data_IF_478374825842
#
_entry.id   IF_478374825842
#
_cell.length_a   1.000
_cell.length_b   1.000
_cell.length_c   1.000
_cell.angle_alpha   90.00
_cell.angle_beta   90.00
_cell.angle_gamma   90.00
#
_symmetry.space_group_name_H-M   'P 1'
#
loop_
_entity.id
_entity.type
_entity.pdbx_description
1 polymer ?
#
# COMPACT_ATOMS: atom_id res chain seq x y z
N UNK A 1 -18.74 11.03 18.74
CA UNK A 1 -19.35 9.34 18.11
C UNK A 1 -18.74 9.02 16.86
N UNK A 2 -17.34 8.28 17.12
CA UNK A 2 -16.65 7.74 16.10
C UNK A 2 -15.68 7.16 16.52
N UNK A 3 -15.71 6.02 17.18
CA UNK A 3 -15.18 5.17 17.79
C UNK A 3 -14.96 3.80 17.26
N UNK A 4 -13.34 3.36 16.78
CA UNK A 4 -12.99 1.94 16.20
C UNK A 4 -12.93 2.04 14.41
N UNK A 5 -12.16 3.02 14.06
CA UNK A 5 -11.41 2.70 12.65
C UNK A 5 -9.78 3.34 13.55
N UNK A 6 -9.38 2.24 13.31
CA UNK A 6 -7.32 2.48 13.04
C UNK A 6 -7.32 3.39 12.34
N UNK A 7 -5.46 4.35 12.53
CA UNK A 7 -5.68 5.27 12.11
C UNK A 7 -5.77 5.22 11.04
N UNK A 8 -7.00 6.21 10.19
CA UNK A 8 -7.02 5.99 8.66
C UNK A 8 -6.02 6.75 8.04
N UNK A 9 -5.35 6.38 6.72
CA UNK A 9 -4.72 6.90 5.68
C UNK A 9 -5.28 7.17 4.60
N UNK A 10 -5.53 8.35 4.18
CA UNK A 10 -6.06 8.75 2.60
C UNK A 10 -4.36 8.62 1.80
N UNK A 11 -4.48 8.03 0.92
CA UNK A 11 -3.75 8.13 -0.42
C UNK A 11 -4.01 8.53 -1.61
N UNK A 12 -3.72 9.57 -2.65
CA UNK A 12 -4.11 10.21 -3.42
C UNK A 12 -2.95 10.63 -4.47
N UNK A 13 -3.43 9.97 -5.80
CA UNK A 13 -2.02 10.01 -6.81
C UNK A 13 -1.94 11.33 -7.07
N UNK A 14 -0.22 11.75 -7.18
CA UNK A 14 0.66 12.73 -7.22
C UNK A 14 0.54 13.54 -8.33
N UNK A 15 -0.03 13.74 -9.37
CA UNK A 15 -0.49 14.51 -10.47
C UNK A 15 -0.64 16.04 -10.31
N UNK A 16 -0.38 16.71 -11.09
CA UNK A 16 0.08 18.26 -10.87
C UNK A 16 -1.15 18.85 -10.71
N UNK A 17 -2.86 18.26 -11.05
CA UNK A 17 -3.96 18.88 -10.71
C UNK A 17 -4.25 18.67 -9.19
N UNK A 18 -4.12 17.20 -8.84
CA UNK A 18 -4.99 17.20 -7.66
C UNK A 18 -3.85 17.34 -5.94
N UNK A 19 -2.67 18.57 -6.59
CA UNK A 19 -2.15 18.81 -5.01
C UNK A 19 -3.33 19.54 -4.42
N UNK A 20 -4.52 20.53 -4.79
CA UNK A 20 -5.39 20.69 -4.58
C UNK A 20 -6.24 20.13 -3.79
N UNK A 21 -6.76 18.65 -4.32
CA UNK A 21 -7.61 18.14 -3.65
C UNK A 21 -7.03 17.36 -2.13
N UNK A 22 -5.55 17.33 -2.14
CA UNK A 22 -4.46 16.61 -0.99
C UNK A 22 -5.01 17.81 -0.05
N UNK A 23 -4.84 19.55 -0.13
CA UNK A 23 -4.50 19.95 0.59
C UNK A 23 -6.15 20.79 1.02
N UNK A 24 -7.06 20.70 0.58
CA UNK A 24 -8.44 20.38 1.06
C UNK A 24 -8.59 19.48 2.10
N UNK A 25 -8.31 18.13 1.68
CA UNK A 25 -8.74 16.82 2.71
C UNK A 25 -7.86 17.48 3.70
N UNK A 26 -6.74 18.07 3.70
CA UNK A 26 -5.97 18.09 4.70
C UNK A 26 -6.17 18.93 5.67
N UNK A 27 -7.09 20.24 5.43
CA UNK A 27 -7.80 21.85 6.04
C UNK A 27 -8.74 21.12 6.20
N UNK A 28 -9.67 19.76 5.82
CA UNK A 28 -10.90 19.28 6.41
C UNK A 28 -10.56 18.21 7.71
N UNK A 29 -9.36 18.18 8.03
CA UNK A 29 -9.03 17.42 9.06
C UNK A 29 -8.55 15.99 8.54
N UNK A 30 -8.89 15.93 7.33
CA UNK A 30 -8.18 14.38 6.77
C UNK A 30 -6.38 13.71 6.56
N UNK A 31 -6.27 12.72 6.77
CA UNK A 31 -4.70 12.39 7.15
C UNK A 31 -4.62 12.24 5.37
N UNK A 32 -4.56 12.87 4.84
CA UNK A 32 -4.54 12.84 3.16
C UNK A 32 -2.98 12.87 2.73
N UNK A 33 -2.24 12.18 1.61
CA UNK A 33 -1.44 12.24 1.45
C UNK A 33 -1.07 11.86 -0.46
N UNK A 34 0.07 12.77 -0.60
CA UNK A 34 0.15 12.54 -2.10
C UNK A 34 1.49 11.27 -2.62
N UNK A 35 0.49 10.58 -3.41
CA UNK A 35 1.80 9.38 -3.86
C UNK A 35 1.93 9.79 -5.22
N UNK A 36 3.69 9.62 -5.81
CA UNK A 36 4.36 9.53 -6.42
C UNK A 36 4.00 8.39 -7.55
N UNK A 37 3.44 8.36 -8.84
CA UNK A 37 3.43 7.63 -9.70
C UNK A 37 4.72 7.23 -10.10
N UNK A 38 5.28 5.99 -9.69
CA UNK A 38 7.45 6.18 -10.03
C UNK A 38 6.97 4.47 -11.60
N UNK A 39 5.78 3.27 -11.02
CA UNK A 39 5.89 2.57 -12.05
C UNK A 39 5.00 2.36 -13.11
N UNK A 40 4.62 2.07 -13.62
CA UNK A 40 3.83 1.53 -15.33
C UNK A 40 2.54 0.54 -14.74
N UNK A 41 1.23 1.28 -14.69
CA UNK A 41 0.29 0.54 -14.50
C UNK A 41 -0.01 -1.05 -14.61
N UNK A 42 0.81 -1.98 -14.92
CA UNK A 42 0.90 -3.41 -15.08
C UNK A 42 2.14 -4.08 -14.07
N UNK A 43 2.86 -3.34 -14.10
CA UNK A 43 4.53 -3.18 -13.25
C UNK A 43 3.43 -3.14 -11.64
N UNK A 44 2.73 -1.80 -11.53
CA UNK A 44 2.43 -1.78 -10.27
C UNK A 44 1.12 -2.99 -10.22
N UNK A 45 0.29 -3.47 -10.52
CA UNK A 45 -0.79 -4.33 -10.50
C UNK A 45 0.03 -5.74 -9.95
N UNK A 46 0.97 -6.28 -10.44
CA UNK A 46 1.70 -7.73 -10.71
C UNK A 46 2.53 -7.33 -9.33
N UNK A 47 2.95 -6.33 -8.87
CA UNK A 47 3.78 -6.29 -7.71
C UNK A 47 2.68 -6.37 -6.15
N UNK A 48 1.41 -6.32 -6.91
CA UNK A 48 0.58 -6.05 -5.38
C UNK A 48 0.12 -7.70 -5.51
N UNK A 49 -0.38 -8.00 -6.95
CA UNK A 49 -0.92 -9.11 -7.04
C UNK A 49 -0.48 -10.76 -6.01
N UNK A 50 0.55 -10.40 -5.91
CA UNK A 50 1.01 -11.39 -4.80
C UNK A 50 0.75 -11.44 -3.51
N UNK A 51 0.28 -10.63 -2.55
CA UNK A 51 -0.49 -10.13 -1.53
C UNK A 51 -1.73 -10.65 -1.34
N UNK A 52 -2.35 -10.84 -2.64
CA UNK A 52 -4.11 -11.24 -3.04
C UNK A 52 -3.69 -12.79 -3.07
N UNK A 53 -2.80 -13.44 -3.62
CA UNK A 53 -2.35 -14.69 -3.86
C UNK A 53 -2.21 -15.22 -2.51
N UNK A 54 -1.36 -14.96 -1.52
CA UNK A 54 -0.62 -15.22 -0.54
C UNK A 54 -1.89 -15.24 0.59
N UNK A 55 -2.53 -14.54 0.64
CA UNK A 55 -3.56 -14.34 1.65
C UNK A 55 -3.54 -12.93 2.37
N UNK A 56 -2.82 -12.03 2.22
CA UNK A 56 -2.30 -10.82 2.88
C UNK A 56 -3.18 -10.10 2.43
N UNK A 57 -3.93 -10.07 1.10
CA UNK A 57 -5.28 -8.61 0.62
C UNK A 57 -6.59 -9.99 0.65
N UNK A 58 -7.34 -9.62 0.80
CA UNK A 58 -8.73 -10.19 0.88
C UNK A 58 -9.86 -9.19 0.41
N UNK A 59 -10.41 -9.90 -0.64
CA UNK A 59 -12.19 -8.96 -1.07
C UNK A 59 -13.09 -9.18 -0.19
N UNK A 60 -14.10 -8.57 -0.29
CA UNK A 60 -15.14 -9.07 0.82
C UNK A 60 -16.25 -10.06 -0.45
N UNK A 61 -17.22 -10.21 0.37
CA UNK A 61 -17.89 -11.94 -0.40
C UNK A 61 -19.10 -10.63 -1.58
N UNK A 62 -19.48 -9.50 -1.20
CA UNK A 62 -20.04 -8.80 -2.31
C UNK A 62 -19.59 -7.43 -2.23
N UNK A 63 -20.03 -6.33 -3.01
CA UNK A 63 -18.98 -5.28 -3.66
C UNK A 63 -18.00 -4.92 -4.08
N UNK A 64 -17.10 -6.01 -4.36
CA UNK A 64 -15.79 -5.59 -5.14
C UNK A 64 -15.90 -6.30 -6.72
N UNK A 65 -17.29 -6.64 -7.15
CA UNK A 65 -17.79 -7.39 -8.09
C UNK A 65 -16.59 -6.24 -8.95
N UNK A 66 -16.54 -5.21 -9.17
CA UNK A 66 -16.20 -4.31 -10.48
C UNK A 66 -15.25 -4.48 -10.27
N UNK A 67 -13.98 -4.03 -9.02
CA UNK A 67 -12.72 -3.66 -8.92
C UNK A 67 -12.13 -5.28 -9.26
N UNK A 68 -13.03 -6.44 -9.19
CA UNK A 68 -12.11 -8.01 -9.65
C UNK A 68 -12.25 -8.32 -10.99
N UNK A 69 -13.32 -7.30 -11.58
CA UNK A 69 -13.36 -7.21 -12.98
C UNK A 69 -12.80 -6.28 -13.69
N UNK A 70 -12.08 -5.47 -12.92
CA UNK A 70 -10.55 -4.73 -13.32
C UNK A 70 -9.71 -5.23 -13.50
N UNK A 71 -9.34 -5.66 -12.59
CA UNK A 71 -8.43 -6.66 -11.91
C UNK A 71 -7.88 -7.88 -13.26
N UNK A 72 -9.01 -8.79 -13.00
CA UNK A 72 -8.68 -9.98 -14.28
C UNK A 72 -8.78 -9.83 -15.51
N UNK A 73 -9.35 -8.36 -16.02
CA UNK A 73 -9.49 -7.73 -17.25
C UNK A 73 -8.76 -6.36 -17.57
N UNK A 74 -7.85 -6.46 -16.68
CA UNK A 74 -6.62 -5.40 -17.18
C UNK A 74 -6.01 -5.50 -18.30
N UNK A 75 -5.98 -4.00 -18.61
CA UNK A 75 -5.32 -3.80 -20.22
C UNK A 75 -6.75 -3.87 -21.32
N UNK A 76 -7.75 -4.45 -20.59
CA UNK A 76 -9.00 -4.59 -22.12
C UNK A 76 -10.23 -3.59 -21.35
N UNK A 77 -10.13 -3.87 -20.28
CA UNK A 77 -11.42 -2.87 -19.36
C UNK A 77 -11.25 -1.12 -20.34
N UNK A 78 -12.12 -0.49 -20.28
CA UNK A 78 -12.36 1.34 -20.68
C UNK A 78 -11.91 1.90 -19.45
N UNK A 79 -12.28 1.26 -17.97
CA UNK A 79 -11.61 2.03 -16.92
C UNK A 79 -10.76 1.41 -16.27
N UNK A 80 -9.41 2.11 -15.20
CA UNK A 80 -9.37 1.15 -14.38
C UNK A 80 -8.40 2.20 -13.29
N UNK A 81 -9.87 3.17 -12.74
CA UNK A 81 -9.38 3.85 -11.71
C UNK A 81 -9.74 3.18 -10.56
N UNK A 82 -10.30 2.08 -10.02
CA UNK A 82 -10.39 1.28 -9.00
C UNK A 82 -8.81 0.44 -8.96
N UNK A 83 -8.38 -0.12 -10.39
CA UNK A 83 -6.91 -1.12 -10.25
C UNK A 83 -6.02 0.28 -9.65
N UNK A 84 -6.32 1.54 -10.59
CA UNK A 84 -4.98 2.58 -9.68
C UNK A 84 -5.37 2.57 -8.08
N UNK A 85 -6.42 2.88 -7.60
CA UNK A 85 -6.68 3.27 -6.11
C UNK A 85 -6.07 1.50 -5.56
N UNK A 86 -6.77 0.70 -5.98
CA UNK A 86 -6.57 -0.46 -5.30
C UNK A 86 -4.74 -0.62 -5.21
N UNK A 87 -3.80 -0.30 -6.41
CA UNK A 87 -2.64 -0.45 -6.19
C UNK A 87 -1.69 0.62 -5.55
N UNK A 88 -2.30 1.43 -5.55
CA UNK A 88 -1.80 2.68 -4.30
C UNK A 88 -1.72 1.90 -2.77
N UNK A 89 -2.69 1.90 -2.51
CA UNK A 89 -3.40 1.08 -1.31
C UNK A 89 -2.32 -0.30 -0.79
N UNK A 90 -2.04 -0.62 -1.56
CA UNK A 90 -1.49 -2.19 -2.02
C UNK A 90 0.27 -1.99 -1.45
N UNK A 91 1.10 -1.05 -2.46
CA UNK A 91 2.06 -0.52 -2.29
C UNK A 91 2.29 0.24 -1.15
N UNK A 92 1.33 0.85 -0.32
CA UNK A 92 1.32 1.53 0.93
C UNK A 92 1.71 0.50 1.85
N UNK A 93 0.98 -0.56 1.94
CA UNK A 93 1.04 -1.86 2.31
C UNK A 93 2.12 -2.65 2.44
N UNK A 94 2.68 -2.87 1.26
CA UNK A 94 4.03 -3.45 1.32
C UNK A 94 4.87 -2.26 1.90
N UNK A 95 5.13 -0.96 1.78
CA UNK A 95 5.96 -0.30 2.23
C UNK A 95 5.88 -0.06 3.52
N UNK A 96 4.78 -0.15 4.76
CA UNK A 96 4.40 -0.08 5.76
C UNK A 96 5.13 -1.70 6.16
N UNK A 97 4.98 -2.90 5.36
CA UNK A 97 5.47 -3.79 6.00
C UNK A 97 6.96 -4.50 6.55
N UNK A 98 7.49 -3.72 6.07
CA UNK A 98 8.89 -3.90 5.78
C UNK A 98 9.49 -4.17 6.95
N UNK A 99 10.21 -5.48 7.50
CA UNK A 99 10.69 -6.03 8.59
C UNK A 99 11.75 -5.05 8.98
N UNK A 100 12.03 -4.89 10.49
CA UNK A 100 12.57 -3.26 11.18
C UNK A 100 14.11 -4.64 11.14
N UNK A 101 14.78 -4.58 9.81
CA UNK A 101 16.08 -4.84 10.04
C UNK A 101 16.64 -4.71 11.02
N UNK A 102 17.30 -5.45 12.07
CA UNK A 102 17.70 -4.87 13.25
C UNK A 102 19.59 -4.84 12.91
N UNK A 103 19.86 -3.67 12.17
CA UNK A 103 21.51 -3.89 12.25
C UNK A 103 22.17 -3.52 13.45
N UNK A 104 22.31 -5.43 13.43
CA UNK A 104 23.62 -5.01 14.91
C UNK A 104 25.04 -4.89 14.37
N UNK A 105 25.45 -4.24 14.99
CA UNK A 105 26.64 -3.66 15.31
C UNK A 105 27.88 -4.71 15.56
N UNK A 106 28.85 -5.07 14.62
CA UNK A 106 29.77 -6.26 14.91
C UNK A 106 30.58 -5.74 15.95
N UNK A 107 30.12 -6.65 17.43
CA UNK A 107 30.92 -6.50 18.44
C UNK A 107 29.95 -5.36 19.17
N UNK A 108 28.72 -5.49 18.94
CA UNK A 108 27.49 -4.90 20.14
C UNK A 108 27.29 -6.31 21.27
N UNK A 109 27.13 -6.10 22.27
CA UNK A 109 26.35 -7.32 23.39
C UNK A 109 25.43 -8.10 22.96
N UNK A 110 24.47 -7.12 21.55
CA UNK A 110 23.34 -8.52 21.12
C UNK A 110 24.00 -9.63 19.93
N UNK A 111 25.33 -8.60 19.17
CA UNK A 111 25.73 -9.57 18.25
C UNK A 111 26.55 -10.50 18.74
N UNK A 112 27.43 -10.20 20.18
CA UNK A 112 28.34 -10.83 20.60
C UNK A 112 27.07 -12.43 21.33
N UNK A 113 25.91 -12.30 21.71
CA UNK A 113 25.26 -13.19 22.01
C UNK A 113 24.69 -14.10 21.26
N UNK A 114 24.04 -13.54 20.14
CA UNK A 114 23.96 -14.68 18.85
C UNK A 114 25.04 -15.50 18.40
N UNK A 115 26.25 -14.66 17.90
CA UNK A 115 27.68 -15.49 17.76
C UNK A 115 27.83 -16.87 19.06
N UNK A 116 27.62 -16.16 19.82
CA UNK A 116 28.12 -17.59 21.68
C UNK A 116 26.51 -18.33 21.08
N UNK A 117 25.68 -18.25 20.21
CA UNK A 117 24.59 -19.26 20.41
C UNK A 117 24.45 -19.71 18.59
N UNK A 118 25.80 -19.89 18.33
CA UNK A 118 26.08 -20.47 16.74
C UNK A 118 25.25 -19.87 15.81
N UNK A 119 24.92 -17.94 15.83
CA UNK A 119 24.14 -17.43 14.67
C UNK A 119 24.70 -16.33 14.47
#
# INVERSE_FOLDING_TARGET
MLTHYGRIGIYVENVSYQATTIEHLVNNGLPAKGVPVAMDKRSRLVNVSHLVMSGHILFPLKGAEELIGQIVGFGKERHDDLVDAFTIVGHQVIAQNKPRSRLLLKGSPEYTALRRIGL
#
